data_IF_868670454494
#
_entry.id   IF_868670454494
#
_cell.length_a   1.000
_cell.length_b   1.000
_cell.length_c   1.000
_cell.angle_alpha   90.00
_cell.angle_beta   90.00
_cell.angle_gamma   90.00
#
_symmetry.space_group_name_H-M   'P 1'
#
loop_
_entity.id
_entity.type
_entity.pdbx_description
1 polymer ?
#
# COMPACT_ATOMS: atom_id res chain seq x y z
N UNK A 1 25.29 5.91 10.65
CA UNK A 1 24.43 5.25 9.40
C UNK A 1 23.40 6.61 8.95
N UNK A 2 23.64 6.99 7.63
CA UNK A 2 23.16 8.26 7.07
C UNK A 2 21.63 8.15 6.77
N UNK A 3 20.53 8.40 7.55
CA UNK A 3 19.59 8.25 6.97
C UNK A 3 19.32 9.69 5.92
N UNK A 4 19.78 9.46 4.80
CA UNK A 4 19.21 10.10 3.80
C UNK A 4 17.89 10.05 2.94
N UNK A 5 16.99 10.19 3.41
CA UNK A 5 15.49 11.05 3.51
C UNK A 5 16.32 11.64 2.16
N UNK A 6 15.81 11.29 1.13
CA UNK A 6 15.96 12.11 -0.18
C UNK A 6 15.00 13.04 -0.52
N UNK A 7 15.40 14.32 0.07
CA UNK A 7 14.82 15.25 -0.04
C UNK A 7 14.93 16.03 -1.34
N UNK A 8 14.33 15.35 -2.54
CA UNK A 8 14.07 15.69 -3.81
C UNK A 8 13.09 17.19 -4.21
N UNK A 9 13.40 17.53 -4.67
CA UNK A 9 12.12 18.60 -5.32
C UNK A 9 10.23 18.05 -5.30
N UNK A 10 10.75 16.41 -5.31
CA UNK A 10 9.90 15.80 -5.81
C UNK A 10 9.27 14.90 -4.74
N UNK A 11 9.50 15.27 -3.54
CA UNK A 11 9.31 14.13 -2.28
C UNK A 11 8.14 14.98 -1.87
N UNK A 12 8.22 16.18 -1.59
CA UNK A 12 6.56 16.76 -1.21
C UNK A 12 5.35 16.90 -1.81
N UNK A 13 5.77 17.04 -3.56
CA UNK A 13 4.89 16.43 -4.11
C UNK A 13 4.07 15.30 -4.20
N UNK A 14 5.18 13.94 -4.25
CA UNK A 14 4.98 12.80 -4.06
C UNK A 14 3.95 12.32 -2.57
N UNK A 15 4.31 13.24 -1.41
CA UNK A 15 3.61 12.77 -0.34
C UNK A 15 1.93 13.80 -0.36
N UNK A 16 1.76 15.29 -1.03
CA UNK A 16 0.86 15.38 -1.48
C UNK A 16 0.20 14.33 -2.41
N UNK A 17 0.74 13.85 -3.09
CA UNK A 17 -0.33 12.55 -4.15
C UNK A 17 -1.03 12.01 -3.61
N UNK A 18 0.04 11.48 -2.60
CA UNK A 18 -0.14 9.86 -1.36
C UNK A 18 -1.19 10.40 -0.78
N UNK A 19 -1.32 11.48 -0.03
CA UNK A 19 -2.23 11.99 1.14
C UNK A 19 -3.77 12.10 0.19
N UNK A 20 -3.85 12.67 -0.79
CA UNK A 20 -4.69 12.78 -1.78
C UNK A 20 -5.67 11.36 -1.77
N UNK A 21 -4.70 10.62 -2.52
CA UNK A 21 -5.03 9.17 -2.60
C UNK A 21 -5.98 8.40 -1.66
N UNK A 22 -5.17 8.53 -0.24
CA UNK A 22 -5.51 8.22 0.74
C UNK A 22 -6.99 8.61 1.25
N UNK A 23 -7.24 10.05 1.27
CA UNK A 23 -8.53 10.91 1.52
C UNK A 23 -9.15 10.37 0.49
N UNK A 24 -9.15 9.67 -0.86
CA UNK A 24 -10.24 9.09 -1.17
C UNK A 24 -10.58 8.17 -1.53
N UNK A 25 -9.60 7.17 -0.74
CA UNK A 25 -9.76 5.61 -0.27
C UNK A 25 -10.40 5.38 0.98
N UNK A 26 -10.53 6.34 1.60
CA UNK A 26 -11.09 6.59 2.82
C UNK A 26 -12.53 7.20 2.85
N UNK A 27 -12.27 8.62 1.93
CA UNK A 27 -14.05 9.02 1.77
C UNK A 27 -14.35 8.91 0.53
N UNK A 28 -13.47 8.37 -0.49
CA UNK A 28 -14.68 8.68 -1.78
C UNK A 28 -14.53 7.50 -3.03
N UNK A 29 -14.70 6.61 -2.89
CA UNK A 29 -14.89 5.63 -3.91
C UNK A 29 -14.39 6.10 -4.62
N UNK A 30 -13.42 6.24 -4.81
CA UNK A 30 -12.97 6.50 -6.04
C UNK A 30 -12.03 5.41 -6.89
N UNK A 31 -11.80 4.30 -6.10
CA UNK A 31 -10.99 2.91 -6.34
C UNK A 31 -12.00 1.85 -5.82
N UNK A 32 -12.24 1.02 -7.01
CA UNK A 32 -12.77 -0.44 -6.48
C UNK A 32 -11.96 -1.31 -6.24
N UNK A 33 -12.52 -2.25 -5.18
CA UNK A 33 -11.58 -3.23 -4.86
C UNK A 33 -11.57 -4.67 -6.14
N UNK A 34 -10.39 -4.96 -6.63
CA UNK A 34 -10.63 -5.75 -7.76
C UNK A 34 -10.10 -7.54 -7.02
N UNK A 35 -8.82 -6.77 -6.44
CA UNK A 35 -8.49 -8.62 -5.41
C UNK A 35 -8.06 -7.67 -4.13
N UNK A 36 -8.38 -9.31 -3.39
CA UNK A 36 -8.12 -9.35 -1.83
C UNK A 36 -7.92 -10.13 -1.33
N UNK A 37 -7.13 -10.59 -0.37
CA UNK A 37 -6.44 -12.08 0.11
C UNK A 37 -6.49 -11.57 1.78
N UNK A 38 -7.27 -12.53 2.33
CA UNK A 38 -7.19 -12.29 3.91
C UNK A 38 -6.65 -13.43 4.84
N UNK A 39 -5.46 -13.39 5.40
CA UNK A 39 -4.50 -13.68 6.35
C UNK A 39 -4.88 -14.38 7.66
N UNK A 40 -5.99 -13.50 8.07
CA UNK A 40 -6.57 -13.82 9.42
C UNK A 40 -8.10 -13.72 9.12
N UNK A 41 -8.71 -14.74 10.01
CA UNK A 41 -10.37 -14.40 10.08
C UNK A 41 -10.91 -13.60 9.77
N UNK A 42 -12.43 -12.89 8.68
CA UNK A 42 -12.58 -11.65 9.06
C UNK A 42 -13.23 -11.34 10.37
N UNK A 43 -12.44 -10.82 10.90
CA UNK A 43 -13.17 -9.83 11.93
C UNK A 43 -13.59 -8.57 11.81
N UNK A 44 -15.23 -8.44 12.12
CA UNK A 44 -16.36 -7.87 11.37
C UNK A 44 -14.96 -6.58 10.63
N UNK A 45 -15.69 -6.98 8.98
CA UNK A 45 -14.88 -6.15 7.76
C UNK A 45 -15.00 -4.79 7.81
N UNK A 46 -15.67 -3.66 8.79
CA UNK A 46 -16.25 -2.70 8.85
C UNK A 46 -15.14 -1.67 10.21
N UNK A 47 -14.33 -2.56 11.01
CA UNK A 47 -13.71 -1.29 11.95
C UNK A 47 -12.07 -1.53 11.35
N UNK A 48 -12.21 -0.34 11.21
CA UNK A 48 -10.83 0.44 10.66
C UNK A 48 -9.59 -0.32 12.15
N UNK A 49 -9.00 -0.33 12.01
CA UNK A 49 -7.95 -0.89 13.26
C UNK A 49 -7.78 0.09 14.23
N UNK A 50 -8.25 0.11 15.06
CA UNK A 50 -8.21 1.41 16.19
C UNK A 50 -7.17 1.13 17.30
N UNK A 51 -6.37 -0.04 16.93
CA UNK A 51 -4.99 -0.25 17.94
C UNK A 51 -4.13 0.62 17.35
N UNK A 52 -3.27 1.49 18.63
CA UNK A 52 -2.36 2.26 18.12
C UNK A 52 -0.84 1.68 17.49
N UNK A 53 -0.99 0.44 17.34
CA UNK A 53 0.04 -0.04 16.47
C UNK A 53 -0.34 -0.47 15.27
N UNK A 54 -1.30 -0.52 14.66
CA UNK A 54 -1.91 -0.92 13.76
C UNK A 54 -1.98 0.10 12.63
N UNK A 55 -1.61 -0.61 11.35
CA UNK A 55 -1.34 0.52 9.98
C UNK A 55 -1.04 -0.05 9.28
N UNK A 56 -0.80 0.54 8.04
CA UNK A 56 -1.12 0.37 6.76
C UNK A 56 -0.14 0.27 5.68
N UNK A 57 0.80 0.06 5.14
CA UNK A 57 1.60 0.20 4.16
C UNK A 57 0.31 0.23 3.03
N UNK A 58 0.52 1.43 2.23
CA UNK A 58 0.28 1.50 0.99
C UNK A 58 1.34 1.77 -0.65
N UNK A 59 0.21 1.33 -1.65
CA UNK A 59 1.52 1.44 -2.87
C UNK A 59 0.73 1.97 -3.49
N UNK A 60 1.01 3.12 -4.31
CA UNK A 60 0.19 3.75 -5.63
C UNK A 60 0.79 3.30 -6.75
N UNK A 61 0.09 2.90 -7.61
CA UNK A 61 0.94 2.74 -9.17
C UNK A 61 0.21 3.59 -10.28
N UNK A 62 0.88 4.43 -11.29
CA UNK A 62 1.14 5.19 -12.49
C UNK A 62 1.04 3.72 -13.64
N UNK A 63 0.37 3.89 -14.41
CA UNK A 63 0.71 2.80 -15.43
C UNK A 63 0.61 4.27 -16.32
N UNK A 64 1.19 3.97 -17.66
CA UNK A 64 1.82 4.49 -19.04
C UNK A 64 1.11 3.87 -20.06
N UNK A 65 0.17 4.85 -20.41
CA UNK A 65 -1.97 4.43 -20.99
C UNK A 65 -1.27 3.43 -21.99
N UNK A 66 -0.18 3.78 -22.98
CA UNK A 66 -0.07 3.04 -24.35
C UNK A 66 0.54 1.42 -24.79
N UNK A 67 0.25 0.54 -23.41
CA UNK A 67 0.91 -0.63 -23.79
C UNK A 67 0.23 -1.85 -22.98
N UNK A 68 0.01 -1.47 -21.68
CA UNK A 68 -0.85 -2.30 -20.77
C UNK A 68 -2.00 -2.92 -20.96
N UNK A 69 -2.50 -4.09 -21.93
CA UNK A 69 -3.62 -4.69 -21.57
C UNK A 69 -3.69 -4.68 -20.31
N UNK A 70 -4.27 -3.99 -19.55
CA UNK A 70 -5.18 -4.41 -18.14
C UNK A 70 -5.50 -6.04 -17.79
N UNK A 71 -6.51 -6.35 -18.12
CA UNK A 71 -6.86 -7.86 -17.82
C UNK A 71 -5.48 -8.56 -18.08
N UNK A 72 -3.86 -8.88 -18.67
CA UNK A 72 -2.57 -9.48 -18.57
C UNK A 72 -2.10 -8.90 -17.26
N UNK A 73 -2.33 -7.64 -17.12
CA UNK A 73 -1.52 -7.01 -15.74
C UNK A 73 -2.00 -7.07 -14.58
N UNK A 74 -3.42 -7.47 -14.69
CA UNK A 74 -4.26 -7.92 -13.34
C UNK A 74 -4.01 -9.48 -13.26
N UNK A 75 -4.05 -10.22 -14.11
CA UNK A 75 -3.66 -11.99 -13.88
C UNK A 75 -2.54 -11.75 -13.00
N UNK A 76 -1.12 -10.78 -13.32
CA UNK A 76 0.00 -10.88 -12.25
C UNK A 76 -0.04 -10.17 -11.15
N UNK A 77 -1.20 -9.41 -11.05
CA UNK A 77 -0.63 -8.41 -10.07
C UNK A 77 0.04 -8.81 -8.71
N UNK A 78 -0.05 -10.24 -8.14
CA UNK A 78 1.33 -10.53 -7.02
C UNK A 78 2.54 -10.08 -7.24
N UNK A 79 2.86 -10.14 -8.81
CA UNK A 79 4.14 -10.25 -8.84
C UNK A 79 4.38 -8.70 -8.88
N UNK A 80 3.69 -7.60 -9.83
CA UNK A 80 4.38 -6.67 -10.39
C UNK A 80 4.08 -5.62 -9.10
N UNK A 81 2.67 -5.64 -8.22
CA UNK A 81 2.57 -4.82 -7.06
C UNK A 81 3.22 -5.02 -6.25
N UNK A 82 3.73 -6.23 -6.25
CA UNK A 82 4.74 -6.36 -4.98
C UNK A 82 3.71 -7.30 -3.46
N UNK A 83 2.85 -7.82 -3.99
CA UNK A 83 2.06 -8.37 -2.63
C UNK A 83 2.60 -9.85 -2.19
N UNK A 84 3.13 -10.43 -3.62
CA UNK A 84 3.99 -11.84 -3.23
C UNK A 84 5.04 -11.75 -1.89
N UNK A 85 5.44 -10.63 -2.12
CA UNK A 85 6.95 -9.98 -1.48
C UNK A 85 6.57 -10.13 0.00
N UNK A 86 4.96 -8.71 0.22
CA UNK A 86 4.49 -8.66 1.81
C UNK A 86 4.34 -9.93 1.89
N UNK A 87 3.08 -10.80 0.90
CA UNK A 87 2.42 -11.89 1.76
C UNK A 87 3.20 -12.88 2.39
N UNK A 88 4.82 -13.09 1.76
CA UNK A 88 5.76 -13.96 2.06
C UNK A 88 6.95 -13.64 3.11
N UNK A 89 7.35 -12.47 3.16
CA UNK A 89 8.27 -11.68 4.06
C UNK A 89 7.93 -10.90 5.58
N UNK A 90 6.54 -10.63 5.24
CA UNK A 90 6.07 -10.05 6.84
C UNK A 90 5.54 -10.99 7.71
N UNK A 91 6.55 -10.74 8.83
CA UNK A 91 7.00 -11.16 10.02
C UNK A 91 5.51 -11.56 10.57
N UNK A 92 5.44 -12.00 11.21
CA UNK A 92 4.13 -12.96 12.20
C UNK A 92 3.99 -12.04 12.81
N UNK A 93 4.67 -11.03 13.79
CA UNK A 93 4.30 -10.12 14.76
C UNK A 93 3.89 -8.70 14.48
N UNK A 94 3.89 -8.69 12.95
CA UNK A 94 3.70 -7.84 11.97
C UNK A 94 2.01 -7.53 12.19
N UNK A 95 1.36 -8.86 12.45
CA UNK A 95 -0.16 -9.69 12.39
C UNK A 95 -0.69 -8.77 11.37
N UNK A 96 -0.32 -9.21 10.00
CA UNK A 96 -0.34 -8.95 8.49
C UNK A 96 -2.25 -9.85 8.70
N UNK A 97 -3.51 -8.81 7.95
CA UNK A 97 -4.55 -9.28 7.94
C UNK A 97 -5.37 -9.64 6.87
N UNK A 98 -5.15 -8.53 5.76
CA UNK A 98 -5.42 -7.67 4.72
C UNK A 98 -3.85 -7.61 3.82
N UNK A 99 -4.07 -8.11 2.09
CA UNK A 99 -3.95 -7.40 0.93
C UNK A 99 -4.55 -7.05 -0.14
N UNK A 100 -5.35 -5.90 -0.26
CA UNK A 100 -6.17 -5.84 -1.22
C UNK A 100 -5.87 -4.77 -2.49
N UNK A 101 -5.95 -5.25 -3.76
CA UNK A 101 -5.55 -4.30 -4.72
C UNK A 101 -6.98 -3.54 -5.25
N UNK A 102 -6.84 -2.32 -5.51
CA UNK A 102 -7.87 -2.01 -5.96
C UNK A 102 -7.65 -0.56 -7.30
N UNK A 103 -8.35 -0.67 -8.31
CA UNK A 103 -8.23 -0.31 -9.49
C UNK A 103 -8.98 1.37 -9.35
N UNK A 104 -8.94 1.96 -10.43
CA UNK A 104 -9.67 3.41 -9.83
C UNK A 104 -10.57 3.35 -11.32
N UNK A 105 -11.89 3.90 -10.84
CA UNK A 105 -13.27 3.70 -11.57
C UNK A 105 -13.10 4.63 -12.88
N UNK A 106 -12.24 5.85 -12.63
CA UNK A 106 -12.14 6.99 -14.08
C UNK A 106 -10.78 7.17 -14.10
N UNK A 107 -10.96 7.13 -15.66
CA UNK A 107 -9.67 7.31 -16.18
C UNK A 107 -8.97 9.52 -15.84
N UNK A 108 -8.14 9.04 -14.90
CA UNK A 108 -7.59 10.47 -14.46
C UNK A 108 -5.98 10.46 -14.21
N UNK A 109 -5.36 11.45 -14.76
CA UNK A 109 -3.48 11.56 -14.51
C UNK A 109 -2.96 10.90 -13.05
N UNK A 110 -3.77 10.72 -12.17
CA UNK A 110 -3.51 10.01 -10.75
C UNK A 110 -3.60 8.80 -10.85
N UNK A 111 -3.19 8.03 -9.72
CA UNK A 111 -2.66 6.77 -9.76
C UNK A 111 -3.45 5.86 -10.10
N UNK A 112 -3.49 4.94 -11.30
CA UNK A 112 -4.38 3.95 -11.80
C UNK A 112 -4.76 3.05 -10.85
N UNK A 113 -3.92 1.83 -9.87
CA UNK A 113 -3.87 1.11 -8.84
C UNK A 113 -3.24 2.08 -7.62
N UNK A 114 -3.98 1.19 -6.57
CA UNK A 114 -3.49 1.48 -5.13
C UNK A 114 -3.73 0.17 -4.37
N UNK A 115 -2.44 -0.57 -3.62
CA UNK A 115 -2.64 -1.59 -3.40
C UNK A 115 -2.58 -1.36 -1.52
N UNK A 116 -3.36 -1.43 -0.71
CA UNK A 116 -3.58 -1.53 0.66
C UNK A 116 -2.79 -3.01 1.26
N UNK A 117 -2.06 -2.68 2.30
CA UNK A 117 -2.12 -3.83 3.27
C UNK A 117 -2.16 -3.49 4.82
N UNK A 118 -2.86 -4.07 5.35
CA UNK A 118 -3.46 -3.87 6.51
C UNK A 118 -2.21 -4.65 7.33
N UNK A 119 -2.27 -4.23 8.86
CA UNK A 119 -1.52 -4.68 9.63
C UNK A 119 -2.06 -4.84 10.95
N UNK A 120 -1.99 -5.13 11.84
CA UNK A 120 -2.47 -5.52 13.70
C UNK A 120 -1.25 -4.20 14.49
N UNK A 121 -0.05 -4.92 14.26
CA UNK A 121 1.23 -4.14 14.84
C UNK A 121 2.16 -3.69 13.96
N UNK A 122 1.57 -3.55 12.76
CA UNK A 122 3.19 -3.23 12.43
C UNK A 122 4.13 -1.33 13.29
N UNK A 123 3.24 -1.30 13.43
CA UNK A 123 3.75 0.20 14.15
C UNK A 123 4.71 0.38 15.35
N UNK A 124 4.09 -1.21 16.00
CA UNK A 124 4.99 -1.31 17.32
C UNK A 124 6.41 -1.03 16.83
N UNK A 125 7.12 -0.08 18.43
CA UNK A 125 8.65 -0.06 18.14
C UNK A 125 9.49 -1.50 17.59
N UNK A 126 9.26 -2.36 18.36
CA UNK A 126 10.00 -3.57 17.58
C UNK A 126 10.05 -3.84 16.27
N UNK A 127 8.50 -3.40 15.22
CA UNK A 127 8.64 -3.93 14.26
C UNK A 127 9.11 -2.98 13.23
N UNK A 128 8.85 -1.51 13.25
CA UNK A 128 8.99 -0.35 12.71
C UNK A 128 10.17 -0.79 11.88
N UNK A 129 11.65 -0.55 12.56
CA UNK A 129 12.74 -0.64 11.55
C UNK A 129 12.41 -1.97 10.54
N UNK A 130 12.15 -2.82 10.68
CA UNK A 130 11.64 -3.94 9.57
C UNK A 130 10.53 -4.00 8.65
N UNK A 131 9.36 -2.84 9.16
CA UNK A 131 8.64 -2.35 8.13
C UNK A 131 9.20 -1.42 7.41
N UNK A 132 10.20 -0.45 7.91
CA UNK A 132 11.02 0.47 6.87
C UNK A 132 11.92 -0.22 5.94
N UNK A 133 11.99 -1.51 6.17
CA UNK A 133 12.97 -2.06 5.16
C UNK A 133 12.35 -2.45 4.21
N UNK A 134 11.22 -3.32 4.34
CA UNK A 134 10.32 -3.87 3.44
C UNK A 134 9.82 -2.52 2.74
N UNK A 135 9.18 -1.32 3.02
CA UNK A 135 8.96 -0.44 2.28
C UNK A 135 10.49 -0.49 1.38
N UNK A 136 11.34 -0.07 1.75
CA UNK A 136 12.61 0.34 1.29
C UNK A 136 13.29 -0.88 -0.07
N UNK A 137 12.67 -1.96 0.41
CA UNK A 137 12.86 -2.85 -0.52
C UNK A 137 11.81 -3.25 -1.87
N UNK A 138 10.82 -2.74 -1.46
CA UNK A 138 9.61 -3.03 -2.84
C UNK A 138 9.44 -1.76 -3.27
N UNK A 139 10.37 -0.09 -2.69
CA UNK A 139 10.69 0.53 -4.00
C UNK A 139 11.58 0.30 -4.63
N UNK A 140 12.82 -0.35 -4.25
CA UNK A 140 13.75 -0.45 -5.29
C UNK A 140 13.80 -1.96 -6.30
N UNK A 141 12.08 -2.58 -6.00
CA UNK A 141 11.59 -3.24 -6.72
C UNK A 141 10.67 -2.36 -8.32
N UNK A 142 10.66 -0.72 -7.70
CA UNK A 142 10.04 -0.06 -8.65
C UNK A 142 8.64 -1.01 -8.57
N UNK A 143 8.02 -1.26 -7.55
CA UNK A 143 6.71 -1.01 -7.02
C UNK A 143 5.73 -0.40 -6.54
N UNK A 144 5.62 0.90 -7.47
CA UNK A 144 5.10 1.99 -6.96
C UNK A 144 5.40 3.10 -6.22
N UNK A 145 4.64 3.80 -5.79
CA UNK A 145 5.12 4.75 -4.55
C UNK A 145 4.77 4.27 -3.32
N UNK A 146 5.23 4.36 -2.37
CA UNK A 146 5.31 3.24 -1.08
C UNK A 146 4.99 4.35 0.40
N UNK A 147 3.99 4.54 1.07
CA UNK A 147 4.70 4.84 2.20
C UNK A 147 3.30 3.68 3.21
N UNK A 148 4.07 4.52 4.56
CA UNK A 148 3.51 3.62 5.73
C UNK A 148 2.41 4.77 6.60
N UNK A 149 1.40 4.21 6.46
CA UNK A 149 0.20 4.91 7.41
C UNK A 149 0.00 4.24 8.57
N UNK A 150 -0.29 5.50 9.71
CA UNK A 150 -1.02 5.12 10.54
C UNK A 150 -2.55 5.79 10.94
N UNK A 151 -3.79 5.02 11.02
CA UNK A 151 -4.90 5.73 11.28
C UNK A 151 -5.02 6.02 12.89
N UNK A 152 -4.90 7.28 12.66
CA UNK A 152 -5.46 8.66 14.02
C UNK A 152 -6.78 8.69 13.88
N UNK A 153 -7.36 7.68 15.43
CA UNK A 153 -8.40 7.93 15.98
C UNK A 153 -8.28 9.64 16.37
#
# INVERSE_FOLDING_TARGET
MHYSIFKGSDYDTRISNMEHVMSKLIIGGAYDEIYSIHRTSPTNEAQLPSHRHAGYIVISFKILEEQTRQDALEKSWLSWSGAREIYKYSSRSWNLRRISLRCRIHASRSFAYVMMCEFGSILHPSNRLQALDMCERLRVRNCGYISLYQISS
#
